data_IF_891490519480
#
_entry.id   IF_891490519480
#
_cell.length_a   1.000
_cell.length_b   1.000
_cell.length_c   1.000
_cell.angle_alpha   90.00
_cell.angle_beta   90.00
_cell.angle_gamma   90.00
#
_symmetry.space_group_name_H-M   'P 1'
#
loop_
_entity.id
_entity.type
_entity.pdbx_description
1 polymer ?
#
# COMPACT_ATOMS: atom_id res chain seq x y z
N UNK A 1 -5.49 -43.96 19.83
CA UNK A 1 -5.60 -45.49 21.11
C UNK A 1 -4.23 -46.40 20.35
N UNK A 2 -3.34 -45.92 21.97
CA UNK A 2 -2.55 -46.81 21.88
C UNK A 2 -3.27 -48.25 22.01
N UNK A 3 -2.61 -49.52 20.87
CA UNK A 3 -3.24 -50.76 21.54
C UNK A 3 -2.47 -51.39 22.32
N UNK A 4 -2.98 -51.39 23.97
CA UNK A 4 -2.14 -52.28 24.92
C UNK A 4 -1.71 -53.86 23.69
N UNK A 5 -0.50 -53.65 24.52
CA UNK A 5 0.70 -55.12 24.23
C UNK A 5 -0.22 -56.13 24.58
N UNK A 6 -0.41 -57.21 23.98
CA UNK A 6 -1.00 -58.30 24.31
C UNK A 6 -0.74 -59.04 24.93
N UNK A 7 -1.56 -59.66 26.52
CA UNK A 7 -1.12 -59.92 27.80
C UNK A 7 0.48 -60.78 27.92
N UNK A 8 0.08 -62.09 26.72
CA UNK A 8 1.40 -62.85 26.29
C UNK A 8 2.48 -62.16 26.56
N UNK A 9 2.72 -61.00 25.95
CA UNK A 9 3.93 -59.99 25.81
C UNK A 9 4.12 -59.53 27.09
N UNK A 10 3.69 -59.13 27.94
CA UNK A 10 3.78 -58.37 28.70
C UNK A 10 3.97 -59.70 30.01
N UNK A 11 3.49 -60.85 30.12
CA UNK A 11 3.58 -61.82 31.09
C UNK A 11 5.76 -62.38 30.87
N UNK A 12 5.96 -62.45 29.20
CA UNK A 12 7.21 -63.43 29.05
C UNK A 12 8.43 -62.19 29.42
N UNK A 13 8.18 -61.00 29.46
CA UNK A 13 9.40 -59.64 29.76
C UNK A 13 9.22 -59.82 31.59
N UNK A 14 7.79 -60.17 32.72
CA UNK A 14 8.29 -60.55 33.79
C UNK A 14 8.84 -61.70 34.29
N UNK A 15 8.59 -62.94 33.17
CA UNK A 15 9.22 -64.46 33.49
C UNK A 15 10.43 -64.34 32.61
N UNK A 16 11.35 -63.67 32.88
CA UNK A 16 12.95 -63.69 32.58
C UNK A 16 13.38 -64.72 31.80
N UNK A 17 12.80 -64.73 30.46
CA UNK A 17 13.52 -66.02 29.60
C UNK A 17 13.31 -67.67 29.59
N UNK A 18 12.69 -68.04 30.47
CA UNK A 18 12.30 -70.06 30.62
C UNK A 18 11.36 -70.30 29.47
N UNK A 19 11.77 -70.88 28.47
CA UNK A 19 11.54 -71.16 27.38
C UNK A 19 10.57 -72.09 28.08
N UNK A 20 10.96 -72.92 29.06
CA UNK A 20 9.79 -73.77 29.98
C UNK A 20 8.13 -73.53 30.51
N UNK A 21 8.33 -72.20 30.84
CA UNK A 21 7.19 -71.42 31.81
C UNK A 21 6.26 -71.10 30.85
N UNK A 22 6.45 -70.40 29.97
CA UNK A 22 5.82 -69.62 28.85
C UNK A 22 5.69 -70.65 27.64
N UNK A 23 4.44 -71.40 27.27
CA UNK A 23 4.26 -72.29 25.90
C UNK A 23 3.69 -71.19 24.78
N UNK A 24 4.62 -70.10 24.94
CA UNK A 24 4.12 -69.05 23.64
C UNK A 24 5.94 -69.12 23.01
N UNK A 25 5.60 -68.94 21.88
CA UNK A 25 6.49 -69.38 20.51
C UNK A 25 7.23 -67.92 20.06
N UNK A 26 8.31 -68.06 20.65
CA UNK A 26 9.28 -66.66 20.58
C UNK A 26 8.90 -66.45 18.98
N UNK A 27 8.68 -67.21 17.76
CA UNK A 27 8.57 -66.03 16.51
C UNK A 27 7.31 -65.23 16.48
N UNK A 28 6.60 -65.44 17.39
CA UNK A 28 5.16 -64.62 16.79
C UNK A 28 5.21 -63.38 17.59
N UNK A 29 6.43 -63.32 18.00
CA UNK A 29 6.77 -61.53 18.71
C UNK A 29 7.63 -60.72 17.75
N UNK A 30 8.23 -61.14 17.34
CA UNK A 30 8.63 -60.11 15.76
C UNK A 30 7.49 -60.03 15.24
N UNK A 31 7.10 -58.74 14.93
CA UNK A 31 6.50 -57.97 13.67
C UNK A 31 6.41 -59.11 13.00
N UNK A 32 4.84 -59.21 12.02
CA UNK A 32 4.48 -60.07 11.17
C UNK A 32 4.97 -58.83 9.42
N UNK A 33 5.33 -59.54 8.69
CA UNK A 33 5.64 -58.89 7.58
C UNK A 33 5.27 -57.46 6.89
N UNK A 34 3.72 -58.21 7.43
CA UNK A 34 2.84 -56.90 6.74
C UNK A 34 2.76 -55.71 7.71
N UNK A 35 3.21 -55.68 9.54
CA UNK A 35 3.38 -54.79 9.95
C UNK A 35 4.80 -54.21 10.00
N UNK A 36 5.62 -54.29 9.33
CA UNK A 36 7.04 -54.37 8.80
C UNK A 36 7.00 -53.17 7.96
N UNK A 37 6.00 -53.66 7.13
CA UNK A 37 6.48 -53.20 5.56
C UNK A 37 5.23 -51.76 6.08
N UNK A 38 4.11 -51.73 6.88
CA UNK A 38 3.56 -50.63 6.99
C UNK A 38 4.02 -49.68 8.03
N UNK A 39 4.91 -50.13 8.61
CA UNK A 39 5.83 -49.11 9.48
C UNK A 39 6.86 -48.64 8.41
N UNK A 40 7.54 -49.44 7.10
CA UNK A 40 8.88 -48.76 6.31
C UNK A 40 7.58 -48.08 5.25
N UNK A 41 6.29 -48.11 5.20
CA UNK A 41 5.94 -47.19 4.21
C UNK A 41 5.12 -45.57 5.77
N UNK A 42 5.53 -45.97 6.37
CA UNK A 42 4.92 -44.82 7.54
C UNK A 42 5.45 -43.43 7.02
N UNK A 43 5.07 -42.54 6.69
CA UNK A 43 5.68 -40.95 6.36
C UNK A 43 6.06 -40.10 7.64
N UNK A 44 5.93 -40.79 8.79
CA UNK A 44 5.68 -40.08 9.78
C UNK A 44 7.48 -39.86 9.99
N UNK A 45 8.38 -40.45 9.67
CA UNK A 45 9.92 -40.10 10.14
C UNK A 45 10.60 -40.52 8.62
N UNK A 46 10.85 -39.10 8.72
CA UNK A 46 12.27 -38.69 6.92
C UNK A 46 13.39 -39.06 7.38
N UNK A 47 13.77 -39.88 6.57
CA UNK A 47 15.43 -39.62 6.16
C UNK A 47 16.49 -38.49 6.71
N UNK A 48 17.54 -38.62 7.80
CA UNK A 48 18.10 -37.65 8.09
C UNK A 48 18.72 -37.30 6.79
N UNK A 49 18.89 -37.60 5.86
CA UNK A 49 19.82 -37.32 4.30
C UNK A 49 18.38 -35.96 3.73
N UNK A 50 17.06 -36.48 3.56
CA UNK A 50 16.12 -35.91 2.87
C UNK A 50 16.30 -34.30 3.64
N UNK A 51 15.89 -34.32 4.84
CA UNK A 51 15.53 -33.36 6.43
C UNK A 51 17.06 -32.20 5.97
N UNK A 52 18.33 -32.67 5.30
CA UNK A 52 19.41 -32.27 5.38
C UNK A 52 19.58 -31.32 4.16
N UNK A 53 19.08 -31.83 3.37
CA UNK A 53 18.97 -31.09 1.53
C UNK A 53 17.89 -30.48 1.85
N UNK A 54 16.42 -30.40 2.17
CA UNK A 54 15.70 -29.26 2.89
C UNK A 54 15.96 -28.10 3.82
N UNK A 55 16.36 -28.33 4.87
CA UNK A 55 17.39 -27.37 5.14
C UNK A 55 18.25 -26.49 4.88
N UNK A 56 19.28 -27.40 4.34
CA UNK A 56 20.50 -26.13 3.59
C UNK A 56 19.24 -25.40 2.29
N UNK A 57 18.73 -25.87 1.56
CA UNK A 57 17.63 -25.20 0.45
C UNK A 57 16.85 -24.16 1.29
N UNK A 58 16.46 -24.43 2.71
CA UNK A 58 15.19 -23.42 3.24
C UNK A 58 16.44 -22.46 3.68
N UNK A 59 17.67 -22.55 4.13
CA UNK A 59 19.00 -21.80 4.39
C UNK A 59 19.03 -20.59 3.23
N UNK A 60 19.30 -21.46 2.41
CA UNK A 60 19.75 -20.50 0.87
C UNK A 60 18.55 -19.70 0.52
N UNK A 61 17.40 -20.36 0.80
CA UNK A 61 16.25 -19.16 0.24
C UNK A 61 16.15 -18.06 1.41
N UNK A 62 16.28 -18.40 2.59
CA UNK A 62 16.20 -17.42 3.51
C UNK A 62 16.89 -16.08 3.35
N UNK A 63 18.12 -16.72 2.93
CA UNK A 63 19.54 -15.81 2.91
C UNK A 63 19.00 -15.31 1.93
N UNK A 64 18.79 -15.50 0.31
CA UNK A 64 18.38 -14.97 -0.75
C UNK A 64 17.24 -13.88 -0.73
N UNK A 65 16.19 -14.00 0.03
CA UNK A 65 15.38 -13.51 0.71
C UNK A 65 15.77 -12.14 1.37
N UNK A 66 16.55 -12.33 2.62
CA UNK A 66 17.12 -11.11 3.39
C UNK A 66 18.08 -9.92 2.62
N UNK A 67 18.70 -10.81 1.37
CA UNK A 67 19.65 -10.24 0.44
C UNK A 67 19.25 -9.00 -0.35
N UNK A 68 17.64 -9.43 -0.95
CA UNK A 68 16.98 -8.74 -2.16
C UNK A 68 16.13 -7.88 -1.19
N UNK A 69 16.25 -8.05 0.29
CA UNK A 69 15.78 -6.84 1.19
C UNK A 69 16.57 -6.11 1.49
N UNK A 70 18.31 -6.48 1.92
CA UNK A 70 19.21 -5.37 2.53
C UNK A 70 19.75 -4.56 0.68
N UNK A 71 19.50 -4.79 -0.41
CA UNK A 71 19.87 -4.71 -1.53
C UNK A 71 18.39 -3.36 -1.78
N UNK A 72 16.86 -3.67 -1.81
CA UNK A 72 16.11 -2.80 -1.49
C UNK A 72 16.71 -1.49 -0.66
N UNK A 73 16.34 -1.80 0.34
CA UNK A 73 16.64 -1.11 1.39
C UNK A 73 17.59 -0.11 1.43
N UNK A 74 19.24 -0.68 0.52
CA UNK A 74 19.93 0.41 0.35
C UNK A 74 19.62 1.34 -0.88
N UNK A 75 19.15 0.63 -2.04
CA UNK A 75 18.65 1.68 -3.06
C UNK A 75 17.31 2.44 -2.29
N UNK A 76 16.95 2.08 -1.71
CA UNK A 76 15.99 3.43 -1.28
C UNK A 76 16.38 4.29 -0.44
N UNK A 77 17.41 3.87 0.53
CA UNK A 77 18.35 4.85 1.21
C UNK A 77 19.35 5.90 0.03
N UNK A 78 19.41 5.33 -0.58
CA UNK A 78 20.60 6.05 -1.83
C UNK A 78 19.50 7.44 -2.54
N UNK A 79 18.18 6.48 -2.68
CA UNK A 79 17.00 7.68 -3.62
C UNK A 79 16.32 8.64 -2.63
N UNK A 80 16.41 8.31 -1.37
CA UNK A 80 15.94 9.19 -0.06
C UNK A 80 16.31 10.65 -0.26
N UNK A 81 16.96 11.69 0.01
CA UNK A 81 17.17 12.55 -0.48
C UNK A 81 16.79 13.42 -1.54
N UNK A 82 16.74 12.44 -2.71
CA UNK A 82 15.97 13.13 -4.50
C UNK A 82 14.76 13.04 -4.24
N UNK A 83 13.95 11.80 -3.24
CA UNK A 83 12.28 12.27 -3.10
C UNK A 83 11.66 12.93 -2.11
N UNK A 84 13.05 13.07 -1.19
CA UNK A 84 13.06 13.79 -0.09
C UNK A 84 12.53 15.92 -0.99
N UNK A 85 13.16 16.13 -1.47
CA UNK A 85 13.41 16.86 -2.29
C UNK A 85 12.41 16.97 -3.48
N UNK A 86 11.85 16.36 -4.17
CA UNK A 86 10.77 16.43 -4.86
C UNK A 86 9.77 16.70 -4.00
N UNK A 87 9.60 16.07 -2.89
CA UNK A 87 8.63 16.26 -1.99
C UNK A 87 8.05 17.71 -1.82
N UNK A 88 9.25 18.07 -0.88
CA UNK A 88 9.43 19.32 -0.07
C UNK A 88 9.25 20.55 -1.25
N UNK A 89 9.56 20.29 -2.58
CA UNK A 89 9.47 21.27 -3.58
C UNK A 89 7.75 21.17 -4.41
N UNK A 90 7.53 19.85 -4.60
CA UNK A 90 6.09 19.87 -4.99
C UNK A 90 4.63 21.01 -3.02
N UNK A 91 5.39 20.65 -2.28
CA UNK A 91 4.72 21.31 -1.39
C UNK A 91 4.80 22.31 -1.17
N UNK A 92 5.54 22.93 -1.58
CA UNK A 92 6.08 24.28 -2.06
C UNK A 92 5.40 25.08 -2.84
N UNK A 93 5.33 24.39 -4.07
CA UNK A 93 4.45 24.67 -5.45
C UNK A 93 2.82 24.79 -5.30
N UNK A 94 2.66 23.38 -4.23
CA UNK A 94 1.30 23.52 -3.30
C UNK A 94 0.78 24.51 -2.68
N UNK A 95 2.01 24.89 -1.93
CA UNK A 95 1.64 26.53 -1.40
C UNK A 95 1.35 27.41 -1.95
N UNK A 96 2.59 27.73 -2.78
CA UNK A 96 2.23 29.16 -3.53
C UNK A 96 0.89 29.01 -4.96
N UNK A 97 0.45 28.02 -5.55
CA UNK A 97 -0.21 27.87 -5.92
C UNK A 97 -1.99 28.18 -4.97
N UNK A 98 -1.85 28.14 -3.43
CA UNK A 98 -2.93 28.49 -2.89
C UNK A 98 -2.81 29.66 -2.76
N UNK A 99 -1.92 30.48 -2.13
CA UNK A 99 -1.57 31.74 -2.26
C UNK A 99 -2.04 32.40 -3.22
N UNK A 100 -1.22 32.20 -4.60
CA UNK A 100 -1.83 33.06 -5.77
C UNK A 100 -3.70 32.98 -5.81
N UNK A 101 -3.79 31.44 -5.99
CA UNK A 101 -5.32 31.61 -5.86
C UNK A 101 -5.94 32.57 -4.97
N UNK A 102 -5.33 32.48 -3.57
CA UNK A 102 -6.28 33.34 -2.13
C UNK A 102 -6.45 34.84 -2.95
N UNK A 103 -4.63 34.90 -3.12
CA UNK A 103 -4.02 36.58 -3.57
C UNK A 103 -5.51 36.71 -4.91
N UNK A 104 -5.87 36.29 -5.91
CA UNK A 104 -6.50 36.03 -7.12
C UNK A 104 -8.07 36.39 -6.87
N UNK A 105 -8.33 36.01 -5.50
CA UNK A 105 -9.94 35.79 -4.96
C UNK A 105 -9.85 37.36 -4.23
N UNK A 106 -9.01 37.52 -3.57
CA UNK A 106 -8.64 38.74 -2.28
C UNK A 106 -8.88 40.21 -3.08
N UNK A 107 -8.35 39.95 -4.46
CA UNK A 107 -8.41 40.67 -5.79
C UNK A 107 -9.78 41.41 -6.11
N UNK A 108 -10.29 40.35 -6.61
CA UNK A 108 -11.78 40.22 -7.27
C UNK A 108 -12.68 40.43 -6.67
N UNK A 109 -12.97 40.32 -4.80
CA UNK A 109 -13.27 40.98 -3.53
C UNK A 109 -13.61 42.18 -3.76
N UNK A 110 -12.06 43.09 -3.44
CA UNK A 110 -11.67 44.11 -3.51
C UNK A 110 -12.72 44.83 -4.92
N UNK A 111 -12.35 44.47 -6.12
CA UNK A 111 -13.07 44.95 -7.16
C UNK A 111 -14.63 45.23 -7.22
N UNK A 112 -15.32 43.91 -6.66
CA UNK A 112 -16.51 43.81 -6.34
C UNK A 112 -16.79 44.90 -5.00
N UNK A 113 -16.19 45.11 -4.34
CA UNK A 113 -16.21 45.97 -3.51
C UNK A 113 -16.48 47.41 -3.73
N UNK A 114 -15.12 47.63 -4.59
CA UNK A 114 -15.16 49.25 -4.79
C UNK A 114 -16.57 49.65 -5.77
N UNK A 115 -16.78 48.54 -6.69
CA UNK A 115 -17.62 49.03 -7.72
C UNK A 115 -19.15 48.67 -6.86
N UNK A 116 -19.67 47.85 -6.18
CA UNK A 116 -20.97 48.00 -5.46
C UNK A 116 -20.73 48.63 -4.21
N UNK A 117 -19.94 48.85 -3.29
CA UNK A 117 -19.60 50.00 -1.90
C UNK A 117 -20.34 48.66 -1.16
N UNK A 118 -20.30 47.45 -0.63
CA UNK A 118 -20.50 46.57 0.68
C UNK A 118 -20.08 45.83 0.35
N UNK A 119 -19.02 44.71 1.69
CA UNK A 119 -18.66 43.74 1.80
C UNK A 119 -19.44 42.85 1.39
N UNK A 120 -18.62 41.52 0.36
CA UNK A 120 -19.31 39.97 -0.08
C UNK A 120 -18.58 39.19 0.06
N UNK A 121 -18.72 38.28 0.78
CA UNK A 121 -18.04 36.96 1.16
C UNK A 121 -17.67 36.08 -0.84
N UNK A 122 -16.72 35.18 -0.79
CA UNK A 122 -16.39 34.57 -2.14
C UNK A 122 -17.23 33.63 -2.18
N UNK A 123 -17.61 33.10 -1.21
CA UNK A 123 -18.45 31.94 -0.66
C UNK A 123 -20.16 32.24 -1.21
N UNK A 124 -20.49 33.44 -1.19
CA UNK A 124 -21.74 33.71 -1.67
C UNK A 124 -22.07 33.51 -2.68
N UNK A 125 -22.77 32.84 -3.39
CA UNK A 125 -23.45 32.44 -4.67
C UNK A 125 -23.75 33.66 -5.44
N UNK A 126 -24.13 35.17 -4.75
CA UNK A 126 -24.18 36.14 -5.64
C UNK A 126 -23.10 36.43 -5.83
N UNK A 127 -21.62 36.14 -5.58
CA UNK A 127 -20.49 36.89 -6.10
C UNK A 127 -20.39 36.65 -7.76
N UNK A 128 -20.35 35.07 -8.24
CA UNK A 128 -20.25 35.09 -9.48
C UNK A 128 -21.35 35.82 -10.12
N UNK A 129 -22.64 36.01 -9.74
CA UNK A 129 -23.17 36.74 -10.47
C UNK A 129 -23.24 37.95 -10.44
N UNK A 130 -23.03 38.66 -9.44
CA UNK A 130 -22.41 40.47 -9.48
C UNK A 130 -21.09 40.65 -10.24
N UNK A 131 -19.59 39.76 -10.26
CA UNK A 131 -18.72 39.94 -11.46
C UNK A 131 -19.04 39.29 -12.59
N UNK A 132 -20.07 39.02 -12.80
CA UNK A 132 -20.31 38.77 -14.68
C UNK A 132 -21.20 39.90 -15.05
N UNK A 133 -22.05 40.21 -14.14
CA UNK A 133 -22.86 41.90 -13.95
C UNK A 133 -21.72 42.83 -14.77
N UNK A 134 -20.55 43.18 -13.90
CA UNK A 134 -19.48 43.81 -13.77
C UNK A 134 -18.42 44.12 -15.46
N UNK A 135 -18.68 42.86 -15.77
CA UNK A 135 -17.97 42.48 -16.79
C UNK A 135 -18.67 42.75 -17.97
N UNK A 136 -20.14 42.64 -18.06
CA UNK A 136 -20.81 42.66 -19.07
C UNK A 136 -21.11 44.46 -18.86
N UNK A 137 -21.22 45.35 -17.92
CA UNK A 137 -21.32 46.63 -17.72
C UNK A 137 -19.95 47.34 -18.30
N UNK A 138 -18.94 46.78 -17.71
CA UNK A 138 -17.52 47.75 -17.87
C UNK A 138 -17.35 47.55 -19.96
N UNK A 139 -17.59 46.33 -20.72
CA UNK A 139 -17.72 46.00 -21.82
C UNK A 139 -19.12 47.08 -22.87
N UNK A 140 -19.77 47.25 -22.20
CA UNK A 140 -20.94 47.88 -22.57
C UNK A 140 -19.99 49.13 -22.40
N UNK A 141 -19.84 49.63 -21.49
CA UNK A 141 -19.21 50.73 -21.05
C UNK A 141 -17.74 51.66 -22.50
N UNK A 142 -17.03 50.78 -22.74
CA UNK A 142 -16.02 50.41 -23.47
C UNK A 142 -16.55 50.48 -24.99
N UNK A 143 -17.79 49.89 -25.26
CA UNK A 143 -18.24 50.21 -26.73
C UNK A 143 -18.95 51.17 -26.59
N UNK A 144 -19.23 52.03 -26.07
CA UNK A 144 -19.89 53.22 -26.07
C UNK A 144 -18.51 54.38 -26.08
N UNK A 145 -17.64 54.19 -24.96
CA UNK A 145 -16.59 55.08 -25.19
C UNK A 145 -16.12 55.05 -26.52
N UNK A 146 -15.72 54.02 -27.29
CA UNK A 146 -15.18 54.20 -28.77
C UNK A 146 -16.62 54.39 -29.98
N UNK A 147 -17.44 53.90 -29.21
CA UNK A 147 -18.53 55.09 -30.05
C UNK A 147 -18.15 56.47 -30.16
N UNK A 148 -18.62 57.01 -28.96
CA UNK A 148 -18.26 58.39 -29.01
C UNK A 148 -16.55 59.06 -29.08
N UNK A 149 -15.77 58.59 -28.78
CA UNK A 149 -14.46 58.86 -29.47
C UNK A 149 -14.93 58.55 -31.23
N UNK A 150 -15.09 57.52 -32.00
CA UNK A 150 -15.36 57.49 -33.48
C UNK A 150 -16.52 58.83 -33.79
N UNK A 151 -17.04 59.26 -32.91
CA UNK A 151 -18.59 60.33 -33.35
C UNK A 151 -17.68 61.35 -33.11
N UNK A 152 -16.78 61.28 -32.19
CA UNK A 152 -16.00 62.94 -32.01
C UNK A 152 -14.88 63.14 -33.52
N UNK A 153 -14.71 62.03 -33.13
CA UNK A 153 -13.46 62.47 -34.84
C UNK A 153 -13.96 62.52 -35.70
N UNK A 154 -15.19 62.02 -36.00
CA UNK A 154 -15.94 62.22 -37.34
C UNK A 154 -16.77 63.44 -37.50
N UNK A 155 -17.29 64.21 -35.94
CA UNK A 155 -17.59 65.69 -35.91
C UNK A 155 -16.15 66.62 -36.21
N UNK A 156 -15.13 66.13 -35.66
CA UNK A 156 -13.60 66.97 -35.83
C UNK A 156 -13.56 66.95 -37.31
N UNK A 157 -13.75 65.68 -38.39
CA UNK A 157 -13.62 65.69 -39.62
C UNK A 157 -14.15 66.61 -40.26
N UNK A 158 -15.67 67.02 -39.63
CA UNK A 158 -16.47 67.55 -40.51
C UNK A 158 -16.56 69.13 -40.21
N UNK A 159 -16.24 69.95 -39.43
CA UNK A 159 -15.54 71.27 -38.70
C UNK A 159 -14.59 71.08 -39.83
#
# INVERSE_FOLDING_TARGET
MLKSLPESVTRLGMYHGLRHTTKVDLSSRWPSVEEVEREKTSTLFTPHSIVREQSAAMKQSAEKKHRMRLEKMMKNEKNYGVTLEKYLSSQQKAEKEKDEKDAVLERRMREIHEYFGYWMDSKDPRFELLLSQKEAQEKKAEKMAKRAELVKKKIAEVM
#
